data_IF_709225802164
#
_entry.id   IF_709225802164
#
_cell.length_a   1.000
_cell.length_b   1.000
_cell.length_c   1.000
_cell.angle_alpha   90.00
_cell.angle_beta   90.00
_cell.angle_gamma   90.00
#
_symmetry.space_group_name_H-M   'P 1'
#
loop_
_entity.id
_entity.type
_entity.pdbx_description
1 polymer ?
#
# COMPACT_ATOMS: atom_id res chain seq x y z
N UNK A 1 19.82 -1.36 -15.63
CA UNK A 1 19.81 0.22 -15.51
C UNK A 1 19.34 0.36 -14.56
N UNK A 2 20.19 1.38 -13.33
CA UNK A 2 19.83 2.03 -12.55
C UNK A 2 18.30 3.13 -12.46
N UNK A 3 17.55 3.11 -11.31
CA UNK A 3 16.71 4.34 -11.46
C UNK A 3 16.81 4.71 -9.88
N UNK A 4 16.35 6.13 -10.21
CA UNK A 4 15.91 7.09 -8.64
C UNK A 4 13.97 6.06 -8.13
N UNK A 5 14.39 5.86 -7.26
CA UNK A 5 12.78 5.42 -6.64
C UNK A 5 12.70 6.39 -5.14
N UNK A 6 11.57 6.01 -4.72
CA UNK A 6 10.67 6.66 -3.42
C UNK A 6 10.11 5.70 -2.62
N UNK A 7 11.17 5.06 -1.88
CA UNK A 7 10.41 4.00 -0.82
C UNK A 7 9.67 4.60 0.02
N UNK A 8 8.49 4.19 0.82
CA UNK A 8 7.79 4.87 1.43
C UNK A 8 7.42 3.56 2.61
N UNK A 9 8.11 4.22 3.89
CA UNK A 9 7.85 3.35 5.28
C UNK A 9 6.94 4.25 6.18
N UNK A 10 5.79 3.21 6.98
CA UNK A 10 5.77 4.00 7.67
C UNK A 10 6.40 3.40 8.96
N UNK A 11 6.81 4.42 10.07
CA UNK A 11 7.58 4.07 11.24
C UNK A 11 6.73 4.33 12.54
N UNK A 12 6.67 3.51 13.82
CA UNK A 12 6.57 3.77 14.87
C UNK A 12 7.68 4.08 16.00
N UNK A 13 8.55 4.90 16.22
CA UNK A 13 9.72 5.13 17.21
C UNK A 13 9.05 4.40 18.42
N UNK A 14 7.89 4.45 18.87
CA UNK A 14 7.68 3.64 20.73
C UNK A 14 7.94 2.15 20.59
N UNK A 15 7.52 1.51 19.35
CA UNK A 15 7.72 0.28 19.20
C UNK A 15 8.62 -0.21 18.64
N UNK A 16 9.41 0.73 17.91
CA UNK A 16 10.79 0.34 17.45
C UNK A 16 10.34 -0.50 15.99
N UNK A 17 9.19 0.00 15.30
CA UNK A 17 8.53 -0.22 14.12
C UNK A 17 8.95 0.30 13.14
N UNK A 18 9.35 -0.55 12.07
CA UNK A 18 9.59 0.20 10.45
C UNK A 18 9.24 -1.00 9.54
N UNK A 19 8.07 -0.52 8.66
CA UNK A 19 7.02 -1.03 7.88
C UNK A 19 7.13 -0.59 6.07
N UNK A 20 7.79 -1.20 5.47
CA UNK A 20 7.45 -0.81 4.02
C UNK A 20 6.24 -0.75 3.22
N UNK A 21 5.80 0.07 3.04
CA UNK A 21 4.40 0.48 2.36
C UNK A 21 4.66 0.15 0.75
N UNK A 22 5.57 0.65 0.38
CA UNK A 22 6.04 0.55 -1.31
C UNK A 22 6.60 1.32 -2.20
N UNK A 23 7.13 0.95 -3.22
CA UNK A 23 8.01 1.77 -4.23
C UNK A 23 7.48 2.61 -4.76
N UNK A 24 7.96 3.91 -5.41
CA UNK A 24 7.59 5.34 -6.56
C UNK A 24 8.48 5.73 -7.36
N UNK A 25 7.79 6.08 -8.45
CA UNK A 25 8.60 6.85 -9.58
C UNK A 25 9.00 8.25 -9.21
N UNK A 26 8.56 8.70 -7.80
CA UNK A 26 8.21 9.93 -7.61
C UNK A 26 7.97 9.95 -6.11
N UNK A 27 8.54 11.26 -5.72
CA UNK A 27 8.20 11.65 -4.26
C UNK A 27 6.73 12.13 -4.06
N UNK A 28 6.12 12.89 -5.50
CA UNK A 28 4.65 13.35 -5.15
C UNK A 28 3.81 11.61 -5.15
N UNK A 29 4.26 11.00 -5.75
CA UNK A 29 3.57 9.64 -6.05
C UNK A 29 3.55 8.89 -4.68
N UNK A 30 4.60 9.18 -4.19
CA UNK A 30 5.13 8.13 -2.69
C UNK A 30 4.00 9.10 -1.50
N UNK A 31 4.20 10.71 -1.48
CA UNK A 31 3.15 11.02 -0.77
C UNK A 31 1.62 10.91 -0.89
N UNK A 32 0.91 10.74 -2.28
CA UNK A 32 -0.17 10.32 -2.90
C UNK A 32 -0.80 8.80 -2.34
N UNK A 33 0.24 7.92 -2.40
CA UNK A 33 0.39 6.60 -1.88
C UNK A 33 -0.44 6.56 -0.67
N UNK A 34 0.34 7.49 0.20
CA UNK A 34 0.16 7.32 1.68
C UNK A 34 -1.10 7.95 2.07
N UNK A 35 -1.44 9.16 1.42
CA UNK A 35 -2.62 10.17 1.45
C UNK A 35 -4.51 8.42 0.71
N UNK A 36 -4.15 7.71 -0.33
CA UNK A 36 -4.78 6.82 -0.72
C UNK A 36 -4.90 5.42 -0.23
N UNK A 37 -3.83 5.75 1.06
CA UNK A 37 -4.22 4.59 2.09
C UNK A 37 -5.02 4.90 3.19
N UNK A 38 -5.28 6.22 3.80
CA UNK A 38 -5.74 7.10 4.60
C UNK A 38 -7.22 6.98 4.10
N UNK A 39 -7.44 7.39 2.72
CA UNK A 39 -8.73 7.15 2.33
C UNK A 39 -9.30 5.89 2.35
N UNK A 40 -8.36 4.48 1.74
CA UNK A 40 -9.24 3.57 1.83
C UNK A 40 -9.55 3.47 3.34
N UNK A 41 -9.09 3.46 4.42
CA UNK A 41 -9.62 3.24 5.83
C UNK A 41 -10.30 4.28 6.64
N UNK A 42 -10.83 5.03 5.33
CA UNK A 42 -12.05 6.25 6.18
C UNK A 42 -11.00 6.98 6.55
N UNK A 43 -9.84 7.30 6.50
CA UNK A 43 -9.07 8.55 7.74
C UNK A 43 -8.63 9.56 7.16
N UNK A 44 -8.67 10.37 7.47
CA UNK A 44 -8.00 11.79 7.11
C UNK A 44 -7.60 12.84 8.00
N UNK A 45 -6.56 12.71 8.07
CA UNK A 45 -5.86 13.30 8.58
C UNK A 45 -4.91 14.95 8.15
N UNK A 46 -5.26 15.76 8.84
CA UNK A 46 -4.22 17.44 9.18
C UNK A 46 -2.79 16.62 9.09
N UNK A 47 -1.50 17.06 8.10
CA UNK A 47 -0.21 16.01 8.14
C UNK A 47 0.52 17.44 7.74
N UNK A 48 2.00 17.49 8.22
CA UNK A 48 2.87 18.06 8.15
C UNK A 48 4.16 17.39 7.40
N UNK A 49 4.65 18.19 6.72
CA UNK A 49 5.83 17.50 5.67
C UNK A 49 7.01 18.38 6.01
N UNK A 50 8.18 17.37 6.76
CA UNK A 50 9.61 18.12 6.60
C UNK A 50 10.63 17.20 6.01
N UNK A 51 11.59 18.64 5.69
CA UNK A 51 12.70 17.68 4.67
C UNK A 51 14.03 16.79 5.88
N UNK A 52 14.49 15.71 6.68
CA UNK A 52 15.58 15.47 7.17
C UNK A 52 16.76 15.75 7.18
N UNK A 53 17.66 15.90 7.23
CA UNK A 53 19.14 15.71 7.25
C UNK A 53 19.54 15.08 6.57
N UNK A 54 19.05 14.22 6.38
CA UNK A 54 19.23 12.68 5.22
C UNK A 54 18.88 12.93 3.90
N UNK A 55 17.62 14.13 3.58
CA UNK A 55 17.05 14.41 2.46
C UNK A 55 15.82 13.38 2.35
N UNK A 56 15.52 12.84 3.47
CA UNK A 56 14.18 12.18 3.30
C UNK A 56 12.78 12.89 3.86
N UNK A 57 12.02 12.71 3.59
CA UNK A 57 10.92 13.08 3.58
C UNK A 57 10.18 12.61 4.70
N UNK A 58 9.72 13.11 5.99
CA UNK A 58 8.76 12.72 6.99
C UNK A 58 7.03 13.28 6.79
N UNK A 59 6.33 12.80 7.08
CA UNK A 59 5.42 13.12 7.12
C UNK A 59 4.46 12.60 8.45
N UNK A 60 4.05 13.57 9.20
CA UNK A 60 3.75 13.89 10.66
C UNK A 60 1.99 13.88 10.52
N UNK A 61 1.13 12.95 11.49
CA UNK A 61 -0.13 12.99 10.95
C UNK A 61 -1.13 12.82 11.76
N UNK A 62 -0.56 12.49 13.63
CA UNK A 62 -1.36 11.78 14.43
C UNK A 62 -0.52 12.71 16.00
N UNK A 63 1.02 12.20 15.95
CA UNK A 63 1.51 12.21 16.71
C UNK A 63 2.84 12.56 16.65
N UNK A 64 4.15 12.62 17.75
CA UNK A 64 5.35 12.64 17.02
C UNK A 64 5.96 11.21 17.29
N UNK A 65 5.48 10.09 17.49
CA UNK A 65 5.62 8.56 17.24
C UNK A 65 5.92 8.07 16.14
N UNK A 66 4.21 8.14 15.39
CA UNK A 66 3.81 7.12 14.12
C UNK A 66 4.11 8.33 13.12
N UNK A 67 5.08 8.42 12.21
CA UNK A 67 4.71 9.21 10.73
C UNK A 67 5.41 8.02 9.43
N UNK A 68 4.90 8.46 8.53
CA UNK A 68 5.69 8.27 7.20
C UNK A 68 6.76 8.42 6.52
N UNK A 69 7.53 7.87 6.17
CA UNK A 69 8.61 8.39 5.82
C UNK A 69 9.67 7.76 4.47
N UNK A 70 9.81 9.25 3.96
CA UNK A 70 9.44 8.59 2.02
C UNK A 70 11.31 8.84 1.70
N UNK A 71 12.26 7.06 1.84
CA UNK A 71 13.47 7.67 1.24
C UNK A 71 13.29 7.57 0.12
N UNK A 72 14.90 8.86 -0.77
CA UNK A 72 15.44 7.99 -2.32
C UNK A 72 16.29 7.41 -2.15
N UNK A 73 16.47 6.27 -3.09
CA UNK A 73 17.28 5.24 -2.96
C UNK A 73 17.25 5.04 -4.69
N UNK A 74 18.19 4.15 -5.12
CA UNK A 74 18.85 3.97 -6.43
C UNK A 74 18.65 2.67 -6.42
N UNK A 75 18.08 1.49 -7.08
CA UNK A 75 17.57 0.27 -7.37
C UNK A 75 18.18 0.04 -9.27
N UNK A 76 18.39 -1.44 -9.26
CA UNK A 76 18.64 -2.15 -10.35
C UNK A 76 17.17 -2.45 -10.80
N UNK A 77 16.95 -2.85 -12.11
CA UNK A 77 15.99 -3.14 -12.62
C UNK A 77 14.81 -2.55 -12.20
N UNK A 78 13.30 -2.87 -12.67
CA UNK A 78 11.85 -1.96 -12.88
C UNK A 78 10.74 -2.33 -11.32
N UNK A 79 10.46 -1.00 -11.20
CA UNK A 79 9.50 -1.17 -10.45
C UNK A 79 8.17 -2.36 -10.34
N UNK A 80 7.80 -2.80 -9.40
CA UNK A 80 6.54 -3.96 -9.67
C UNK A 80 5.46 -3.09 -10.48
N UNK A 81 4.74 -4.19 -11.02
CA UNK A 81 3.85 -3.98 -12.42
C UNK A 81 2.64 -3.28 -11.07
N UNK A 82 2.13 -1.86 -11.24
CA UNK A 82 0.65 -1.30 -10.96
C UNK A 82 -0.56 -1.77 -11.61
N UNK A 83 -0.07 -2.21 -13.11
CA UNK A 83 -1.19 -2.59 -13.84
C UNK A 83 -1.58 -3.80 -13.34
N UNK A 84 -3.49 -3.99 -13.52
CA UNK A 84 -3.93 -5.43 -13.27
C UNK A 84 -4.93 -6.25 -14.12
N UNK A 85 -4.89 -7.33 -14.15
CA UNK A 85 -6.13 -7.76 -15.02
C UNK A 85 -7.24 -8.47 -14.07
N UNK A 86 -8.17 -8.23 -14.01
CA UNK A 86 -8.91 -9.20 -13.26
C UNK A 86 -9.14 -10.70 -13.30
N UNK A 87 -9.38 -11.49 -11.87
CA UNK A 87 -9.25 -12.78 -12.45
C UNK A 87 -10.80 -13.05 -12.97
N UNK A 88 -10.97 -14.39 -13.82
CA UNK A 88 -11.88 -14.66 -14.36
C UNK A 88 -13.34 -15.20 -12.94
N UNK A 89 -14.37 -15.36 -12.68
CA UNK A 89 -15.54 -15.85 -11.95
C UNK A 89 -14.72 -17.40 -11.37
N UNK A 90 -14.26 -18.28 -12.40
CA UNK A 90 -14.04 -19.63 -11.83
C UNK A 90 -12.93 -19.31 -11.33
N UNK A 91 -11.47 -18.33 -11.62
CA UNK A 91 -10.14 -18.58 -10.57
C UNK A 91 -10.67 -17.74 -9.44
N UNK A 92 -11.47 -16.45 -9.11
CA UNK A 92 -12.14 -16.15 -8.17
C UNK A 92 -12.76 -17.45 -7.15
N UNK A 93 -13.47 -18.11 -7.84
CA UNK A 93 -14.27 -18.84 -6.99
C UNK A 93 -12.84 -19.99 -6.17
N UNK A 94 -12.37 -20.45 -7.04
CA UNK A 94 -11.55 -21.48 -6.53
C UNK A 94 -10.07 -21.21 -5.45
N UNK A 95 -10.27 -19.65 -5.74
CA UNK A 95 -9.41 -19.10 -4.51
C UNK A 95 -9.68 -19.09 -3.36
N UNK A 96 -11.35 -18.50 -3.77
CA UNK A 96 -12.03 -18.46 -2.55
C UNK A 96 -12.19 -20.05 -1.59
N UNK A 97 -12.12 -20.69 -2.40
CA UNK A 97 -12.24 -22.31 -1.62
C UNK A 97 -11.04 -22.61 -0.88
N UNK A 98 -9.72 -22.36 -1.66
CA UNK A 98 -8.53 -22.78 -1.30
C UNK A 98 -8.19 -22.24 0.17
N UNK A 99 -9.03 -20.55 -0.04
CA UNK A 99 -8.40 -20.03 1.61
C UNK A 99 -9.47 -19.97 2.50
N UNK A 100 -10.48 -20.76 2.02
CA UNK A 100 -11.88 -20.75 3.02
C UNK A 100 -12.43 -19.45 3.71
N UNK A 101 -12.89 -18.57 2.02
CA UNK A 101 -13.36 -17.60 2.50
C UNK A 101 -14.91 -17.09 2.59
N UNK A 102 -15.34 -16.15 3.53
CA UNK A 102 -16.47 -16.20 3.82
C UNK A 102 -17.39 -15.18 3.13
N UNK A 103 -18.62 -15.01 3.30
CA UNK A 103 -19.01 -13.81 2.14
C UNK A 103 -18.67 -12.39 2.53
N UNK A 104 -18.12 -11.84 3.45
CA UNK A 104 -18.18 -10.92 3.99
C UNK A 104 -16.62 -10.72 3.58
N UNK A 105 -15.59 -11.53 3.21
CA UNK A 105 -14.32 -11.35 2.91
C UNK A 105 -13.99 -11.45 1.48
N UNK A 106 -13.08 -10.56 0.61
CA UNK A 106 -12.83 -10.20 -0.64
C UNK A 106 -11.81 -10.34 -0.85
N UNK A 107 -11.42 -11.03 -2.05
CA UNK A 107 -10.11 -10.99 -2.74
C UNK A 107 -10.08 -9.48 -3.82
N UNK A 108 -8.98 -9.06 -3.75
CA UNK A 108 -8.55 -7.73 -4.69
C UNK A 108 -9.47 -7.75 -5.79
N UNK A 109 -9.47 -8.74 -6.18
CA UNK A 109 -10.13 -9.11 -7.72
C UNK A 109 -11.74 -8.93 -7.96
N UNK A 110 -12.13 -9.25 -6.03
CA UNK A 110 -13.69 -8.60 -6.22
C UNK A 110 -14.03 -7.93 -5.95
N UNK A 111 -12.82 -6.89 -5.08
CA UNK A 111 -13.85 -5.65 -4.96
C UNK A 111 -13.45 -4.68 -6.19
N UNK A 112 -15.05 -3.63 -5.90
CA UNK A 112 -14.87 -2.41 -6.97
C UNK A 112 -13.97 -2.00 -7.19
N UNK A 113 -13.95 -1.62 -8.74
CA UNK A 113 -12.93 -0.92 -9.16
C UNK A 113 -12.17 0.17 -8.50
N UNK A 114 -13.13 0.88 -7.96
CA UNK A 114 -12.35 2.36 -7.27
C UNK A 114 -11.55 1.97 -6.18
N UNK A 115 -11.62 0.90 -5.58
CA UNK A 115 -11.16 0.17 -4.18
C UNK A 115 -9.95 -0.09 -4.51
N UNK A 116 -9.76 -1.11 -5.89
CA UNK A 116 -8.44 -2.02 -6.54
C UNK A 116 -7.70 -0.69 -6.69
N UNK A 117 -8.20 0.23 -7.63
CA UNK A 117 -7.10 1.41 -8.11
C UNK A 117 -6.73 2.05 -6.66
N UNK A 118 -7.43 2.39 -6.03
CA UNK A 118 -7.01 3.15 -4.58
C UNK A 118 -5.66 2.25 -4.02
N UNK A 119 -5.87 0.90 -4.27
CA UNK A 119 -5.22 0.17 -3.14
C UNK A 119 -4.07 -0.04 -4.08
N UNK A 120 -3.71 -0.25 -5.27
CA UNK A 120 -2.53 -0.33 -5.94
C UNK A 120 -1.77 0.91 -5.93
N UNK A 121 -3.05 1.97 -5.85
CA UNK A 121 -2.25 3.52 -5.91
C UNK A 121 -1.22 3.48 -4.25
N UNK A 122 -2.19 3.09 -3.33
CA UNK A 122 -1.29 3.07 -2.10
C UNK A 122 -0.11 2.26 -2.05
N UNK A 123 -0.26 0.90 -2.61
CA UNK A 123 0.67 -0.32 -2.42
C UNK A 123 1.90 -0.14 -3.16
N UNK A 124 1.36 0.49 -4.50
CA UNK A 124 2.19 0.32 -5.72
C UNK A 124 2.94 -0.66 -6.83
N UNK A 125 2.25 -2.19 -5.76
CA UNK A 125 2.61 -3.20 -6.18
C UNK A 125 1.03 -4.01 -5.78
N UNK A 126 1.18 -4.74 -7.70
CA UNK A 126 -0.30 -5.52 -8.31
C UNK A 126 -0.53 -7.10 -7.01
N UNK A 127 1.07 -7.11 -6.96
CA UNK A 127 0.88 -8.85 -6.24
C UNK A 127 0.99 -8.60 -4.90
N UNK A 128 1.79 -7.46 -4.24
CA UNK A 128 1.16 -7.47 -2.57
C UNK A 128 -0.04 -7.08 -2.71
N UNK A 129 -1.11 -6.46 -3.14
CA UNK A 129 -2.09 -6.44 -2.90
C UNK A 129 -3.23 -7.47 -3.08
N UNK A 130 -2.73 -8.23 -4.07
CA UNK A 130 -3.65 -9.50 -4.26
C UNK A 130 -3.31 -10.83 -3.00
N UNK A 131 -2.17 -10.53 -1.91
CA UNK A 131 -1.40 -11.21 -1.00
C UNK A 131 -2.25 -10.92 0.45
N UNK A 132 -3.58 -9.72 0.47
CA UNK A 132 -4.51 -9.55 1.65
C UNK A 132 -6.18 -9.93 1.11
N UNK A 133 -6.79 -10.03 2.27
CA UNK A 133 -7.88 -10.07 2.08
C UNK A 133 -8.40 -8.67 2.64
N UNK A 134 -9.82 -8.56 2.13
CA UNK A 134 -10.88 -7.08 2.43
C UNK A 134 -11.79 -7.13 2.90
N UNK A 135 -12.38 -5.92 3.31
CA UNK A 135 -14.13 -6.04 3.26
C UNK A 135 -14.49 -5.26 2.09
N UNK A 136 -15.61 -5.20 2.40
CA UNK A 136 -16.41 -4.84 1.00
C UNK A 136 -16.07 -2.97 0.63
N UNK A 137 -15.31 -2.68 1.49
CA UNK A 137 -14.88 -1.13 1.13
C UNK A 137 -13.28 -1.02 0.81
N UNK A 138 -12.65 -2.03 0.91
CA UNK A 138 -11.58 -2.37 0.42
C UNK A 138 -10.17 -2.45 1.72
N UNK A 139 -10.91 -2.22 2.63
CA UNK A 139 -9.93 -2.52 3.91
C UNK A 139 -9.03 -3.66 4.47
N UNK A 140 -8.11 -3.82 4.99
CA UNK A 140 -7.19 -4.76 4.65
C UNK A 140 -7.76 -5.31 5.98
N UNK A 141 -8.02 -6.51 5.92
CA UNK A 141 -8.37 -7.47 7.09
C UNK A 141 -7.36 -8.65 7.34
N UNK A 142 -6.91 -9.46 6.27
CA UNK A 142 -5.36 -10.34 6.82
C UNK A 142 -4.78 -10.74 5.60
N UNK A 143 -4.10 -10.87 5.90
CA UNK A 143 -2.72 -11.52 4.71
C UNK A 143 -2.68 -13.06 4.77
N UNK A 144 -3.03 -13.20 3.37
CA UNK A 144 -2.78 -14.55 2.97
C UNK A 144 -1.76 -15.41 1.98
N UNK A 145 -0.27 -14.21 2.26
CA UNK A 145 0.43 -14.83 2.23
C UNK A 145 1.18 -15.55 3.10
N UNK A 146 1.27 -17.11 3.22
CA UNK A 146 1.77 -17.95 4.31
C UNK A 146 2.73 -18.61 3.76
#
# INVERSE_FOLDING_TARGET
MSQTVYTTYWINKRDNVRKEHGTYKSEEAAKEAIIAWWEINGENYDYEAYRTNTGALEISYIDEFSFYRIEKEEIEGSLPSTSYTVRTKGEIDAKRQQLSLDDYTFLFDELAEPYRDRLIKAMGNVKQARQFVYNEEGQLIKDIAQ
#
